data_IF_618908879929
#
_entry.id   IF_618908879929
#
_cell.length_a   1.000
_cell.length_b   1.000
_cell.length_c   1.000
_cell.angle_alpha   90.00
_cell.angle_beta   90.00
_cell.angle_gamma   90.00
#
_symmetry.space_group_name_H-M   'P 1'
#
loop_
_entity.id
_entity.type
_entity.pdbx_description
1 polymer ?
#
# COMPACT_ATOMS: atom_id res chain seq x y z
N UNK A 1 7.12 -10.32 34.12
CA UNK A 1 7.28 -8.93 34.85
C UNK A 1 6.16 -9.19 36.10
N UNK A 2 6.76 -9.09 37.44
CA UNK A 2 6.24 -9.50 38.42
C UNK A 2 5.67 -7.76 39.10
N UNK A 3 4.89 -7.81 40.20
CA UNK A 3 5.14 -6.46 40.93
C UNK A 3 6.05 -6.82 42.49
N UNK A 4 6.90 -5.41 42.59
CA UNK A 4 7.78 -5.41 43.28
C UNK A 4 9.57 -5.99 42.96
N UNK A 5 8.95 -6.97 41.58
CA UNK A 5 10.35 -7.11 41.28
C UNK A 5 11.21 -5.92 40.73
N UNK A 6 11.50 -5.16 40.53
CA UNK A 6 11.39 -4.34 39.39
C UNK A 6 12.45 -5.02 38.42
N UNK A 7 11.47 -5.74 37.61
CA UNK A 7 12.16 -5.76 36.84
C UNK A 7 11.76 -5.41 34.90
N UNK A 8 13.04 -6.03 34.15
CA UNK A 8 12.99 -4.77 32.89
C UNK A 8 12.76 -5.55 31.52
N UNK A 9 12.07 -5.35 31.00
CA UNK A 9 12.49 -6.36 29.36
C UNK A 9 12.88 -5.10 28.22
N UNK A 10 13.91 -5.25 27.77
CA UNK A 10 14.42 -4.08 26.71
C UNK A 10 14.34 -4.79 25.42
N UNK A 11 14.38 -3.80 24.50
CA UNK A 11 14.51 -4.28 22.98
C UNK A 11 15.45 -4.82 22.70
N UNK A 12 15.93 -5.51 21.31
CA UNK A 12 17.17 -5.72 21.37
C UNK A 12 17.89 -4.99 21.23
N UNK A 13 17.92 -4.32 19.91
CA UNK A 13 18.91 -2.59 19.89
C UNK A 13 19.47 -2.24 21.80
N UNK A 14 18.53 -2.13 21.96
CA UNK A 14 19.07 -0.93 22.93
C UNK A 14 19.54 -1.82 24.29
N UNK A 15 19.55 -2.94 24.24
CA UNK A 15 20.16 -4.19 25.11
C UNK A 15 21.50 -4.26 24.77
N UNK A 16 21.57 -4.42 23.23
CA UNK A 16 22.83 -4.54 22.83
C UNK A 16 23.72 -3.02 22.40
N UNK A 17 23.05 -1.72 22.46
CA UNK A 17 23.42 -0.84 22.77
C UNK A 17 24.12 -0.38 24.23
N UNK A 18 23.49 -0.72 24.92
CA UNK A 18 23.74 -0.81 26.71
C UNK A 18 24.94 -1.60 27.15
N UNK A 19 25.54 -2.98 26.29
CA UNK A 19 26.11 -4.20 26.24
C UNK A 19 25.60 -4.61 27.40
N UNK A 20 24.32 -5.23 27.65
CA UNK A 20 23.09 -5.84 28.66
C UNK A 20 22.81 -6.96 28.32
N UNK A 21 22.64 -7.73 28.99
CA UNK A 21 22.37 -9.58 28.72
C UNK A 21 20.75 -9.67 29.70
N UNK A 22 20.37 -10.59 29.58
CA UNK A 22 19.38 -11.35 30.34
C UNK A 22 20.01 -11.57 31.91
N UNK A 23 19.62 -11.22 33.02
CA UNK A 23 20.41 -11.51 34.28
C UNK A 23 20.96 -10.18 34.37
N UNK A 24 21.29 -8.94 34.20
CA UNK A 24 22.23 -7.74 34.05
C UNK A 24 21.04 -6.74 34.72
N UNK A 25 22.12 -5.85 34.87
CA UNK A 25 21.05 -4.62 35.98
C UNK A 25 21.14 -3.21 35.22
N UNK A 26 20.49 -2.82 34.65
CA UNK A 26 20.42 -1.39 34.40
C UNK A 26 20.21 0.04 35.65
N UNK A 27 20.16 1.09 35.39
CA UNK A 27 19.96 2.11 35.76
C UNK A 27 19.31 3.46 35.39
N UNK A 28 17.79 3.17 35.71
CA UNK A 28 16.90 3.95 35.21
C UNK A 28 16.89 5.24 35.57
N UNK A 29 16.83 6.48 34.87
CA UNK A 29 17.12 7.94 35.24
C UNK A 29 15.90 8.09 34.94
N UNK A 30 15.09 8.81 35.88
CA UNK A 30 13.71 9.10 35.65
C UNK A 30 13.73 10.75 35.81
N UNK A 31 12.78 11.17 35.01
CA UNK A 31 12.76 13.19 34.78
C UNK A 31 12.38 13.60 35.66
N UNK A 32 11.64 12.44 36.93
CA UNK A 32 10.80 13.33 38.24
C UNK A 32 12.13 13.97 39.17
N UNK A 33 12.21 14.90 39.03
CA UNK A 33 13.01 16.07 39.95
C UNK A 33 12.11 16.03 41.30
N UNK A 34 13.19 15.63 42.45
CA UNK A 34 12.55 16.16 43.93
C UNK A 34 13.22 17.78 44.20
N UNK A 35 12.80 18.65 44.43
CA UNK A 35 13.46 20.16 45.05
C UNK A 35 14.01 19.10 46.50
N UNK A 36 15.56 20.00 46.43
CA UNK A 36 16.56 19.35 47.42
C UNK A 36 16.90 20.98 47.33
N UNK A 37 17.53 21.74 48.87
CA UNK A 37 18.17 22.81 49.12
C UNK A 37 19.46 22.91 48.49
N UNK A 38 20.55 21.41 48.06
CA UNK A 38 20.81 21.38 46.96
C UNK A 38 21.16 21.29 45.92
N UNK A 39 19.53 21.69 44.81
CA UNK A 39 19.34 21.09 44.09
C UNK A 39 18.70 20.23 43.23
N UNK A 40 18.45 20.49 41.81
CA UNK A 40 17.49 19.40 41.20
C UNK A 40 18.35 18.07 41.07
N UNK A 41 18.31 17.04 41.86
CA UNK A 41 18.79 15.79 42.07
C UNK A 41 17.57 14.57 40.96
N UNK A 42 18.40 14.02 39.69
CA UNK A 42 17.73 13.14 38.90
C UNK A 42 17.92 11.70 40.15
N UNK A 43 16.60 11.16 40.14
CA UNK A 43 16.16 9.92 40.91
C UNK A 43 16.38 8.53 39.93
N UNK A 44 17.77 8.39 40.34
CA UNK A 44 18.06 6.20 40.06
C UNK A 44 17.55 5.60 40.51
N UNK A 45 17.11 4.59 39.72
CA UNK A 45 16.53 3.36 39.77
C UNK A 45 17.33 1.87 39.49
N UNK A 46 18.08 1.07 40.21
CA UNK A 46 18.50 0.18 39.69
C UNK A 46 17.29 -1.13 39.11
N UNK A 47 17.31 -1.47 37.87
CA UNK A 47 16.36 -2.47 37.58
C UNK A 47 17.22 -3.64 37.20
N UNK A 48 16.21 -4.89 37.09
CA UNK A 48 16.69 -6.10 36.97
C UNK A 48 16.60 -6.49 35.16
N UNK A 49 17.20 -7.02 34.22
CA UNK A 49 17.24 -7.23 33.22
C UNK A 49 16.45 -8.58 33.02
N UNK A 50 15.53 -8.48 32.85
CA UNK A 50 14.49 -10.26 33.04
C UNK A 50 14.18 -10.77 31.38
N UNK A 51 14.39 -10.10 30.22
CA UNK A 51 14.55 -10.27 29.18
C UNK A 51 14.97 -9.36 28.20
N UNK A 52 14.85 -9.57 27.01
CA UNK A 52 14.65 -9.06 25.80
C UNK A 52 13.89 -9.03 24.50
N UNK A 53 13.41 -8.24 23.77
CA UNK A 53 11.97 -8.94 22.48
C UNK A 53 12.98 -8.05 21.22
N UNK A 54 12.26 -8.49 20.44
CA UNK A 54 13.13 -8.22 18.93
C UNK A 54 11.77 -8.26 18.37
N UNK A 55 10.95 -6.94 18.22
CA UNK A 55 10.03 -7.07 16.78
C UNK A 55 10.38 -6.74 15.32
N UNK A 56 11.00 -6.19 15.03
CA UNK A 56 11.98 -5.95 13.82
C UNK A 56 11.49 -5.08 13.58
N UNK A 57 11.58 -3.79 13.80
CA UNK A 57 11.25 -2.29 13.89
C UNK A 57 11.99 -1.20 14.53
N UNK A 58 13.00 -1.25 14.37
CA UNK A 58 14.35 -0.30 14.62
C UNK A 58 14.01 0.72 15.83
N UNK A 59 12.97 1.65 15.48
CA UNK A 59 12.23 2.36 16.68
C UNK A 59 11.81 1.60 17.91
N UNK A 60 11.26 0.14 18.02
CA UNK A 60 10.85 0.27 18.91
C UNK A 60 12.18 -1.24 19.42
N UNK A 61 12.96 -1.34 19.00
CA UNK A 61 13.89 -2.65 19.61
C UNK A 61 15.42 -1.17 20.17
N UNK A 62 15.27 -0.15 19.66
CA UNK A 62 16.18 0.56 19.88
C UNK A 62 15.70 1.49 21.48
N UNK A 63 14.70 1.53 21.55
CA UNK A 63 14.07 2.88 22.58
C UNK A 63 13.17 2.16 23.24
N UNK A 64 12.28 0.81 23.53
CA UNK A 64 11.09 0.56 23.96
C UNK A 64 11.97 -0.68 25.16
N UNK A 65 11.39 0.38 26.52
CA UNK A 65 11.57 -0.62 27.70
C UNK A 65 10.44 -0.89 28.23
N UNK A 66 9.86 -2.60 29.07
CA UNK A 66 9.06 -2.61 29.54
C UNK A 66 8.84 -3.46 31.02
N UNK A 67 8.19 -2.69 32.02
CA UNK A 67 8.19 -3.10 33.23
C UNK A 67 7.04 -3.14 33.75
N UNK A 68 6.77 -3.90 35.24
CA UNK A 68 5.24 -4.05 35.45
C UNK A 68 4.74 -2.50 35.94
N UNK A 69 3.67 -2.58 35.92
CA UNK A 69 2.61 -1.26 35.78
C UNK A 69 2.44 -0.83 37.07
N UNK A 70 3.10 -1.70 38.41
CA UNK A 70 2.73 -0.96 39.83
C UNK A 70 4.13 -0.80 40.07
N UNK A 71 5.48 -1.05 39.30
CA UNK A 71 6.51 -1.17 39.34
C UNK A 71 7.02 0.73 39.07
N UNK A 72 6.46 0.69 37.64
CA UNK A 72 6.88 1.93 37.19
C UNK A 72 5.67 3.12 37.95
N UNK A 73 4.77 2.71 38.50
CA UNK A 73 4.11 3.83 39.35
C UNK A 73 4.40 4.07 40.97
N UNK A 74 5.47 3.11 41.29
CA UNK A 74 6.07 3.29 42.65
C UNK A 74 7.68 4.49 41.96
N UNK A 75 8.13 4.35 40.74
CA UNK A 75 8.96 4.54 40.13
C UNK A 75 8.83 6.37 40.01
N UNK A 76 7.64 6.65 39.45
CA UNK A 76 6.72 8.14 38.67
C UNK A 76 6.40 8.55 40.02
N UNK A 77 6.28 7.81 41.43
CA UNK A 77 5.74 8.93 42.50
C UNK A 77 3.77 8.87 42.13
N UNK A 78 3.28 7.91 41.62
CA UNK A 78 1.92 7.81 41.05
C UNK A 78 1.01 6.62 41.62
N UNK A 79 1.04 6.45 43.12
CA UNK A 79 0.66 5.19 43.27
C UNK A 79 -0.60 5.47 43.09
N UNK A 80 -1.50 3.99 42.44
CA UNK A 80 -2.64 3.67 42.10
C UNK A 80 -3.33 4.46 41.02
N UNK A 81 -2.09 4.97 40.39
CA UNK A 81 -2.28 5.92 38.84
C UNK A 81 -1.46 5.77 37.80
N UNK A 82 -2.07 6.01 36.44
CA UNK A 82 -1.40 5.80 35.27
C UNK A 82 -1.56 7.10 34.65
N UNK A 83 -0.47 7.06 33.92
CA UNK A 83 -0.65 8.45 32.82
C UNK A 83 -1.18 8.12 31.71
N UNK A 84 -1.51 7.14 31.12
CA UNK A 84 -2.77 7.18 30.11
C UNK A 84 -3.26 5.38 30.18
N UNK A 85 -3.95 4.98 29.15
CA UNK A 85 -4.86 3.92 28.93
C UNK A 85 -4.46 3.86 27.85
N UNK A 86 -4.14 2.69 26.71
CA UNK A 86 -3.97 2.14 25.65
C UNK A 86 -5.24 1.04 25.94
N UNK A 87 -5.66 0.96 24.22
CA UNK A 87 -7.29 0.83 24.15
C UNK A 87 -6.49 0.08 23.04
N UNK A 88 -7.16 -1.53 23.18
CA UNK A 88 -6.62 -2.23 21.55
C UNK A 88 -8.00 -2.78 21.18
N UNK A 89 -8.04 -2.52 20.36
CA UNK A 89 -9.33 -2.20 19.24
C UNK A 89 -9.26 -3.68 18.43
N UNK A 90 -10.09 -4.06 18.19
CA UNK A 90 -10.51 -5.75 16.62
C UNK A 90 -10.31 -5.34 15.93
N UNK A 91 -11.05 -3.74 15.01
CA UNK A 91 -10.89 -3.35 13.66
C UNK A 91 -10.43 -2.07 14.40
N UNK A 92 -8.53 -1.52 13.88
CA UNK A 92 -8.17 -0.81 14.24
C UNK A 92 -8.44 0.75 13.04
N UNK A 93 -9.07 0.20 12.39
CA UNK A 93 -9.80 1.55 11.37
C UNK A 93 -10.97 2.05 11.84
N UNK A 94 -11.26 1.81 12.91
CA UNK A 94 -12.00 2.30 13.74
C UNK A 94 -11.69 3.24 14.47
N UNK A 95 -10.38 3.51 14.90
CA UNK A 95 -10.00 4.48 15.73
C UNK A 95 -9.97 5.66 16.06
N UNK A 96 -10.08 6.15 14.94
CA UNK A 96 -10.57 7.61 14.81
C UNK A 96 -11.95 8.21 15.36
N UNK A 97 -12.54 7.06 15.02
CA UNK A 97 -13.76 7.53 15.07
C UNK A 97 -14.47 6.96 16.19
N UNK A 98 -13.55 5.74 17.02
CA UNK A 98 -14.41 5.39 18.85
C UNK A 98 -13.40 6.72 19.11
N UNK A 99 -12.07 7.34 18.48
CA UNK A 99 -11.27 8.01 19.78
C UNK A 99 -11.95 9.50 19.77
N UNK A 100 -12.88 9.67 18.96
CA UNK A 100 -13.61 10.97 18.83
C UNK A 100 -14.95 10.82 19.79
N UNK A 101 -15.44 9.83 19.77
CA UNK A 101 -16.48 9.36 20.45
C UNK A 101 -15.95 9.49 22.14
N UNK A 102 -14.87 9.11 22.52
CA UNK A 102 -14.66 8.69 23.55
C UNK A 102 -14.68 10.44 24.13
N UNK A 103 -13.70 11.29 23.13
CA UNK A 103 -13.46 12.30 24.11
C UNK A 103 -14.43 13.39 24.12
N UNK A 104 -15.85 13.27 22.98
CA UNK A 104 -17.24 13.91 23.07
C UNK A 104 -17.74 13.40 24.93
N UNK A 105 -17.24 12.11 25.28
CA UNK A 105 -17.99 11.74 26.57
C UNK A 105 -16.82 12.50 27.56
N UNK A 106 -15.87 12.02 28.02
CA UNK A 106 -14.79 12.61 28.63
C UNK A 106 -14.79 14.55 28.99
N UNK A 107 -14.08 14.80 30.01
CA UNK A 107 -13.89 16.00 30.27
C UNK A 107 -13.19 16.43 29.66
N UNK A 108 -12.42 17.61 29.50
CA UNK A 108 -12.12 18.58 28.86
C UNK A 108 -10.12 18.75 28.94
N UNK A 109 -9.84 18.08 29.88
CA UNK A 109 -8.33 17.65 30.61
C UNK A 109 -7.96 16.19 30.28
N UNK A 110 -8.73 15.26 28.96
CA UNK A 110 -8.14 14.16 28.59
C UNK A 110 -7.96 14.39 27.51
N UNK A 111 -6.82 13.92 27.20
CA UNK A 111 -6.25 13.42 25.52
C UNK A 111 -6.14 12.33 24.78
N UNK A 112 -7.12 11.91 23.52
CA UNK A 112 -7.10 11.02 23.08
C UNK A 112 -5.83 10.82 21.78
N UNK A 113 -5.12 10.04 21.46
CA UNK A 113 -4.24 10.12 20.54
C UNK A 113 -4.46 8.80 20.05
N UNK A 114 -4.80 8.29 18.37
CA UNK A 114 -4.65 7.19 17.43
C UNK A 114 -4.14 7.13 17.02
N UNK A 115 -3.29 5.47 16.41
CA UNK A 115 -2.40 5.24 15.40
C UNK A 115 -2.19 6.39 14.53
N UNK A 116 -3.13 7.13 13.73
CA UNK A 116 -3.25 7.54 12.51
C UNK A 116 -2.56 8.56 12.56
N UNK A 117 -2.54 9.46 13.89
CA UNK A 117 -2.43 10.51 14.03
C UNK A 117 -0.68 10.56 14.56
N UNK A 118 -0.40 9.04 15.20
CA UNK A 118 1.12 8.79 15.50
C UNK A 118 2.33 8.96 14.52
N UNK A 119 1.08 8.08 13.14
CA UNK A 119 2.53 7.89 12.28
C UNK A 119 1.65 8.46 11.26
N UNK A 120 0.94 9.73 11.30
CA UNK A 120 -0.02 10.76 10.22
C UNK A 120 0.86 10.87 8.29
N UNK A 121 2.06 11.22 8.98
CA UNK A 121 3.04 11.27 7.52
C UNK A 121 3.30 10.08 6.72
N UNK A 122 3.88 8.97 7.55
CA UNK A 122 3.98 7.42 7.00
C UNK A 122 2.74 7.21 6.18
N UNK A 123 1.33 6.73 6.61
CA UNK A 123 0.24 6.85 5.73
C UNK A 123 -0.48 8.11 5.48
N UNK A 124 0.03 9.35 5.18
CA UNK A 124 0.19 10.52 4.11
C UNK A 124 0.80 9.93 2.73
N UNK A 125 2.04 9.54 3.14
CA UNK A 125 3.14 8.48 2.06
C UNK A 125 2.52 7.79 1.49
N UNK A 126 1.90 6.54 2.15
CA UNK A 126 1.58 5.55 1.70
C UNK A 126 0.07 5.86 0.60
N UNK A 127 -0.75 6.79 1.10
CA UNK A 127 -1.90 7.14 0.39
C UNK A 127 -1.10 8.20 -0.91
N UNK A 128 -0.10 8.85 -1.05
CA UNK A 128 0.44 10.00 -2.57
C UNK A 128 0.96 8.61 -2.79
N UNK A 129 1.34 7.41 -2.42
CA UNK A 129 2.03 7.02 -3.45
C UNK A 129 1.28 5.49 -4.39
N UNK A 130 -0.10 5.31 -3.54
CA UNK A 130 -0.96 4.61 -4.19
C UNK A 130 -1.65 5.01 -5.00
N UNK A 131 -1.85 6.39 -4.62
CA UNK A 131 -2.60 7.62 -6.16
C UNK A 131 -1.52 7.66 -7.36
N UNK A 132 -0.18 7.82 -6.91
CA UNK A 132 0.74 8.19 -7.96
C UNK A 132 0.82 6.51 -8.69
N UNK A 133 1.00 5.50 -8.32
CA UNK A 133 0.78 3.96 -9.07
C UNK A 133 -0.33 4.09 -9.28
N UNK A 134 -1.46 4.97 -9.09
CA UNK A 134 -3.27 4.66 -10.29
C UNK A 134 -2.83 5.52 -11.55
N UNK A 135 -2.33 6.75 -11.16
CA UNK A 135 -1.74 7.38 -11.75
C UNK A 135 -1.17 7.33 -13.09
N UNK A 136 0.32 6.40 -12.51
CA UNK A 136 0.91 5.71 -14.04
C UNK A 136 0.62 4.60 -14.61
N UNK A 137 -0.35 4.06 -14.01
CA UNK A 137 -1.47 2.77 -14.70
C UNK A 137 -1.98 3.49 -15.36
N UNK A 138 -3.26 4.43 -14.98
CA UNK A 138 -4.21 4.92 -16.43
C UNK A 138 -3.17 5.44 -17.37
N UNK A 139 -1.88 6.41 -17.35
CA UNK A 139 -1.23 6.80 -18.12
C UNK A 139 -0.65 5.61 -19.43
N UNK A 140 -0.26 4.31 -18.79
CA UNK A 140 -0.07 3.17 -19.30
C UNK A 140 -1.57 2.41 -20.17
N UNK A 141 -2.60 2.67 -19.47
CA UNK A 141 -3.93 2.16 -20.10
C UNK A 141 -4.12 3.13 -21.16
N UNK A 142 -3.86 4.22 -21.12
CA UNK A 142 -4.35 5.42 -21.86
C UNK A 142 -3.27 5.72 -23.24
N UNK A 143 -1.98 4.83 -23.54
CA UNK A 143 -1.07 4.70 -24.35
C UNK A 143 -1.20 3.68 -25.09
N UNK A 144 -1.72 2.10 -23.95
CA UNK A 144 -2.65 1.38 -24.87
C UNK A 144 -3.73 1.63 -25.49
N UNK A 145 -4.50 2.12 -25.32
CA UNK A 145 -5.64 2.66 -25.82
C UNK A 145 -5.69 3.24 -27.09
N UNK A 146 -4.67 3.86 -27.54
CA UNK A 146 -4.42 5.01 -28.29
C UNK A 146 -3.37 4.30 -29.50
N UNK A 147 -2.78 3.23 -28.83
CA UNK A 147 -1.95 2.01 -29.43
C UNK A 147 -3.42 1.18 -30.54
N UNK A 148 -4.52 1.10 -30.06
CA UNK A 148 -5.87 0.17 -30.30
C UNK A 148 -6.40 0.96 -31.22
N UNK A 149 -6.26 3.01 -31.09
CA UNK A 149 -7.26 3.61 -31.63
C UNK A 149 -6.26 3.43 -33.25
N UNK A 150 -4.99 3.55 -33.00
CA UNK A 150 -4.08 3.96 -34.45
C UNK A 150 -4.33 2.41 -35.16
N UNK A 151 -4.23 1.48 -34.64
CA UNK A 151 -4.78 -0.26 -35.99
C UNK A 151 -5.81 0.18 -36.20
N UNK A 152 -6.99 0.15 -35.35
CA UNK A 152 -8.34 0.48 -36.18
C UNK A 152 -7.81 1.41 -36.97
N UNK A 153 -7.67 2.45 -36.88
CA UNK A 153 -7.70 3.60 -37.99
C UNK A 153 -6.99 2.76 -39.30
N UNK A 154 -5.71 2.39 -39.18
CA UNK A 154 -4.77 1.78 -40.17
C UNK A 154 -5.50 0.10 -41.17
N UNK A 155 -6.69 -0.58 -40.20
CA UNK A 155 -7.22 -1.49 -40.73
C UNK A 155 -8.65 -0.98 -41.39
N UNK A 156 -8.78 0.35 -40.54
CA UNK A 156 -10.36 0.72 -41.52
C UNK A 156 -9.53 1.60 -42.92
N UNK A 157 -8.59 1.73 -43.22
CA UNK A 157 -8.04 2.28 -44.22
C UNK A 157 -7.45 0.94 -45.03
N UNK A 158 -7.11 0.26 -44.81
CA UNK A 158 -6.44 -1.23 -44.91
C UNK A 158 -7.76 -1.35 -45.87
N UNK A 159 -8.79 -1.65 -45.07
CA UNK A 159 -10.32 -2.12 -45.19
C UNK A 159 -11.27 -1.47 -46.09
N UNK A 160 -10.56 -0.15 -46.85
CA UNK A 160 -11.61 0.87 -47.37
C UNK A 160 -12.54 0.17 -48.96
N UNK A 161 -11.86 -0.20 -49.38
CA UNK A 161 -12.92 -0.88 -50.80
C UNK A 161 -13.62 -1.70 -50.69
N UNK A 162 -13.15 -2.81 -49.24
CA UNK A 162 -14.31 -3.70 -49.28
C UNK A 162 -15.40 -3.31 -48.01
N UNK A 163 -14.96 -2.15 -47.62
CA UNK A 163 -16.12 -1.34 -47.03
C UNK A 163 -16.90 -0.44 -48.14
N UNK A 164 -16.26 -0.47 -49.66
CA UNK A 164 -17.08 0.40 -50.45
C UNK A 164 -18.26 -0.67 -51.03
N UNK A 165 -17.51 -2.12 -51.30
CA UNK A 165 -18.09 -2.97 -52.26
C UNK A 165 -19.51 -3.24 -51.02
N UNK A 166 -19.47 -3.66 -49.54
CA UNK A 166 -20.66 -3.58 -48.56
C UNK A 166 -21.46 -2.19 -48.85
N UNK A 167 -20.67 -1.56 -49.23
CA UNK A 167 -21.89 0.13 -49.21
C UNK A 167 -22.55 -0.21 -50.24
N UNK A 168 -21.97 -0.65 -51.49
CA UNK A 168 -23.06 -0.73 -52.90
C UNK A 168 -23.78 -2.06 -52.82
N UNK A 169 -23.58 -2.79 -52.24
CA UNK A 169 -24.30 -3.72 -52.21
C UNK A 169 -25.48 -3.38 -50.77
N UNK A 170 -25.86 -2.40 -50.15
CA UNK A 170 -26.55 -1.47 -49.57
C UNK A 170 -26.95 -1.53 -48.22
N UNK A 171 -25.15 -2.18 -47.52
CA UNK A 171 -24.70 -1.52 -46.12
C UNK A 171 -24.85 -0.36 -45.77
N UNK A 172 -25.76 0.06 -44.85
CA UNK A 172 -25.81 1.24 -43.98
C UNK A 172 -24.44 1.58 -43.02
N UNK A 173 -24.40 2.85 -43.14
CA UNK A 173 -22.78 3.55 -42.35
C UNK A 173 -23.33 2.95 -40.59
N UNK A 174 -24.39 3.10 -40.31
CA UNK A 174 -24.63 2.07 -39.41
C UNK A 174 -23.54 0.19 -38.55
N UNK A 175 -24.29 -0.43 -39.76
CA UNK A 175 -23.80 -1.48 -39.83
C UNK A 175 -21.79 -1.65 -40.25
N UNK A 176 -21.64 -0.88 -40.64
CA UNK A 176 -20.42 -0.99 -40.70
C UNK A 176 -19.70 0.04 -39.58
N UNK A 177 -20.05 1.01 -38.65
CA UNK A 177 -19.88 0.91 -37.58
C UNK A 177 -20.00 -0.17 -36.57
N UNK A 178 -20.59 -0.81 -36.59
CA UNK A 178 -21.42 -1.89 -35.81
C UNK A 178 -19.97 -2.80 -36.14
N UNK A 179 -19.41 -3.39 -36.68
CA UNK A 179 -18.81 -4.31 -37.43
C UNK A 179 -17.79 -3.60 -36.18
N UNK A 180 -16.73 -2.32 -36.96
CA UNK A 180 -15.64 -1.74 -36.43
C UNK A 180 -15.55 -2.13 -34.64
N UNK A 181 -17.07 -1.72 -34.18
CA UNK A 181 -16.98 -1.79 -32.99
C UNK A 181 -17.17 -2.51 -32.25
N UNK A 182 -18.04 -4.09 -32.79
CA UNK A 182 -17.81 -5.62 -32.37
C UNK A 182 -15.82 -6.14 -32.11
N UNK A 183 -15.07 -5.28 -33.27
CA UNK A 183 -13.64 -5.82 -33.12
C UNK A 183 -13.27 -5.08 -32.20
N UNK A 184 -12.90 -4.37 -31.89
CA UNK A 184 -12.88 -3.37 -31.07
C UNK A 184 -13.12 -3.74 -29.51
N UNK A 185 -14.25 -3.81 -29.46
CA UNK A 185 -14.66 -4.85 -28.32
C UNK A 185 -13.89 -6.22 -27.67
N UNK A 186 -14.10 -7.19 -28.71
CA UNK A 186 -13.59 -8.33 -29.05
C UNK A 186 -11.46 -8.10 -28.40
N UNK A 187 -11.22 -6.87 -29.07
CA UNK A 187 -10.10 -6.66 -28.69
C UNK A 187 -9.67 -6.42 -27.60
N UNK A 188 -10.51 -5.54 -26.66
CA UNK A 188 -10.29 -5.23 -25.46
C UNK A 188 -10.95 -5.66 -24.30
N UNK A 189 -11.71 -7.22 -24.85
CA UNK A 189 -12.38 -7.77 -24.19
C UNK A 189 -10.94 -9.19 -23.81
N UNK A 190 -10.49 -9.43 -24.99
CA UNK A 190 -9.54 -10.51 -24.98
C UNK A 190 -8.17 -10.01 -24.33
N UNK A 191 -7.80 -8.67 -25.09
CA UNK A 191 -6.91 -7.89 -23.82
C UNK A 191 -7.03 -8.11 -22.46
N UNK A 192 -7.89 -7.40 -21.84
CA UNK A 192 -8.28 -7.70 -20.39
C UNK A 192 -8.13 -8.69 -19.87
N UNK A 193 -8.99 -9.55 -20.81
CA UNK A 193 -8.64 -11.12 -19.98
C UNK A 193 -7.52 -12.08 -19.80
N UNK A 194 -6.73 -11.53 -20.88
CA UNK A 194 -5.19 -12.12 -21.29
C UNK A 194 -4.38 -11.58 -20.05
N UNK A 195 -4.48 -9.97 -19.99
CA UNK A 195 -4.08 -8.58 -18.96
C UNK A 195 -4.30 -9.74 -17.58
N UNK A 196 -5.42 -9.72 -16.76
CA UNK A 196 -5.55 -10.16 -15.63
C UNK A 196 -5.23 -11.52 -15.66
N UNK A 197 -5.33 -12.02 -16.34
CA UNK A 197 -4.69 -13.40 -16.14
C UNK A 197 -3.73 -13.70 -16.21
N UNK A 198 -2.76 -12.97 -16.94
CA UNK A 198 -0.83 -13.30 -16.81
C UNK A 198 -0.79 -11.78 -15.69
N UNK A 199 -1.53 -10.83 -14.97
CA UNK A 199 -1.20 -10.47 -14.10
C UNK A 199 -0.90 -10.79 -13.07
N UNK A 200 -2.47 -11.21 -12.52
CA UNK A 200 -3.08 -12.43 -11.63
C UNK A 200 -1.85 -13.59 -11.37
N UNK A 201 -1.53 -14.20 -12.32
CA UNK A 201 -0.21 -15.39 -12.28
C UNK A 201 0.94 -14.96 -12.20
N UNK A 202 1.15 -13.79 -12.75
CA UNK A 202 2.48 -12.88 -12.30
C UNK A 202 2.59 -12.65 -10.72
N UNK A 203 1.55 -12.08 -9.93
CA UNK A 203 1.18 -11.70 -8.84
C UNK A 203 1.56 -12.85 -7.93
N UNK A 204 1.33 -13.77 -8.34
CA UNK A 204 0.74 -14.94 -7.39
C UNK A 204 2.34 -15.83 -7.42
N UNK A 205 2.93 -15.28 -8.31
CA UNK A 205 4.25 -16.26 -9.03
C UNK A 205 5.34 -15.20 -8.17
N UNK A 206 5.36 -13.73 -7.78
CA UNK A 206 6.43 -12.91 -8.03
C UNK A 206 7.73 -13.52 -7.17
N UNK A 207 7.78 -13.82 -5.76
CA UNK A 207 8.37 -14.43 -4.89
C UNK A 207 9.05 -15.54 -5.43
N UNK A 208 8.91 -16.69 -6.32
CA UNK A 208 8.69 -17.49 -7.21
C UNK A 208 10.05 -17.13 -8.51
N UNK A 209 9.14 -16.04 -8.99
CA UNK A 209 10.00 -15.22 -10.25
C UNK A 209 11.24 -14.73 -9.64
N UNK A 210 11.18 -13.47 -8.30
CA UNK A 210 12.69 -13.20 -7.73
C UNK A 210 13.69 -14.16 -7.94
N UNK A 211 13.03 -15.14 -6.79
CA UNK A 211 13.84 -16.54 -6.11
C UNK A 211 15.08 -16.73 -7.76
N UNK A 212 14.52 -16.72 -8.90
CA UNK A 212 14.47 -17.76 -9.48
C UNK A 212 15.71 -16.33 -10.40
N UNK A 213 15.37 -15.11 -10.55
CA UNK A 213 16.08 -13.79 -10.81
C UNK A 213 17.66 -13.73 -10.05
N UNK A 214 17.49 -13.84 -8.34
CA UNK A 214 18.55 -13.92 -7.87
C UNK A 214 19.22 -15.14 -8.21
N UNK A 215 18.73 -16.08 -8.05
CA UNK A 215 19.70 -17.18 -8.77
C UNK A 215 20.76 -17.40 -9.55
N UNK A 216 19.99 -16.56 -10.55
CA UNK A 216 20.47 -16.19 -12.52
C UNK A 216 22.08 -14.96 -12.24
N UNK A 217 21.35 -14.43 -11.58
CA UNK A 217 22.14 -12.66 -10.89
C UNK A 217 23.29 -13.21 -10.18
N UNK A 218 23.16 -14.26 -9.41
CA UNK A 218 24.26 -14.87 -8.15
C UNK A 218 24.37 -13.17 -6.81
N UNK A 219 23.56 -11.95 -6.72
CA UNK A 219 23.03 -11.24 -6.30
C UNK A 219 21.66 -11.46 -5.28
N UNK A 220 21.27 -11.12 -3.96
CA UNK A 220 20.50 -10.96 -3.38
C UNK A 220 19.96 -9.55 -3.50
N UNK A 221 18.70 -9.16 -3.78
CA UNK A 221 18.48 -8.20 -4.34
C UNK A 221 17.78 -7.55 -3.27
N UNK A 222 17.09 -8.26 -2.28
CA UNK A 222 16.43 -8.33 -0.92
C UNK A 222 17.59 -8.79 0.12
N UNK A 223 18.84 -8.12 0.46
CA UNK A 223 19.16 -8.56 1.71
C UNK A 223 19.16 -7.61 2.48
N UNK A 224 18.40 -8.91 3.82
CA UNK A 224 18.01 -8.52 4.96
C UNK A 224 18.84 -7.70 5.78
N UNK A 225 19.99 -7.26 5.84
CA UNK A 225 20.69 -6.74 6.15
C UNK A 225 21.05 -5.35 5.90
N UNK A 226 20.33 -4.68 4.86
CA UNK A 226 19.87 -3.71 4.31
C UNK A 226 18.53 -2.81 4.58
N UNK A 227 17.50 -3.73 4.39
CA UNK A 227 16.44 -3.07 4.12
C UNK A 227 15.47 -4.21 5.44
N UNK A 228 15.68 -4.70 6.08
CA UNK A 228 15.33 -5.39 7.57
C UNK A 228 13.77 -5.96 7.59
N UNK A 229 13.34 -5.93 6.02
CA UNK A 229 12.10 -6.82 5.44
C UNK A 229 12.79 -7.93 5.11
N UNK A 230 12.20 -9.07 5.61
CA UNK A 230 12.57 -10.38 5.38
C UNK A 230 12.62 -10.73 3.56
N UNK A 231 11.07 -10.41 3.55
CA UNK A 231 10.00 -10.74 2.45
C UNK A 231 9.11 -9.50 2.09
N UNK A 232 8.56 -9.38 0.85
CA UNK A 232 7.56 -8.53 0.35
C UNK A 232 6.98 -9.49 0.10
N UNK A 233 5.55 -9.73 0.99
CA UNK A 233 4.34 -10.54 0.52
C UNK A 233 3.75 -10.22 -0.47
N UNK A 234 3.43 -11.07 -1.85
CA UNK A 234 2.22 -10.53 -2.85
C UNK A 234 1.01 -10.33 -2.08
N UNK A 235 0.29 -8.76 -2.06
CA UNK A 235 -0.75 -9.24 -1.53
C UNK A 235 -1.82 -9.08 -2.48
N UNK A 236 -2.55 -10.33 -2.98
CA UNK A 236 -3.61 -9.54 -4.48
C UNK A 236 -4.82 -9.52 -3.94
N UNK A 237 -5.37 -7.98 -4.39
CA UNK A 237 -6.77 -7.24 -3.53
C UNK A 237 -7.34 -7.52 -4.91
N UNK A 238 -8.44 -8.27 -4.77
CA UNK A 238 -9.54 -8.35 -6.15
C UNK A 238 -10.19 -7.23 -6.19
N UNK A 239 -10.07 -5.97 -5.20
CA UNK A 239 -10.98 -4.67 -5.43
C UNK A 239 -9.95 -4.14 -6.35
N UNK A 240 -9.04 -4.31 -6.53
CA UNK A 240 -8.29 -3.60 -7.17
C UNK A 240 -7.92 -3.84 -9.06
N UNK A 241 -7.95 -5.19 -8.74
CA UNK A 241 -8.00 -5.92 -10.12
C UNK A 241 -9.17 -5.76 -10.67
N UNK A 242 -10.51 -5.57 -9.99
CA UNK A 242 -11.79 -5.33 -10.48
C UNK A 242 -11.62 -3.88 -11.13
N UNK A 243 -11.70 -3.12 -10.35
CA UNK A 243 -11.42 -1.39 -10.71
C UNK A 243 -10.44 -1.73 -11.64
N UNK A 244 -9.12 -2.32 -12.01
CA UNK A 244 -8.35 -1.91 -12.88
C UNK A 244 -8.92 -2.71 -14.29
N UNK A 245 -9.51 -3.42 -14.14
CA UNK A 245 -10.16 -4.49 -14.98
C UNK A 245 -11.35 -3.72 -15.83
N UNK A 246 -12.53 -3.26 -15.35
CA UNK A 246 -13.64 -2.76 -15.42
C UNK A 246 -12.87 -0.96 -16.04
N UNK A 247 -11.88 -0.25 -15.71
CA UNK A 247 -11.21 0.75 -16.28
C UNK A 247 -10.83 0.74 -17.49
N UNK A 248 -9.92 -0.31 -17.37
CA UNK A 248 -9.14 -0.79 -18.90
C UNK A 248 -9.85 -1.12 -19.75
N UNK A 249 -10.97 -2.02 -19.33
CA UNK A 249 -12.12 -2.13 -20.71
C UNK A 249 -13.13 -1.13 -21.26
N UNK A 250 -13.44 -0.08 -20.44
CA UNK A 250 -14.36 1.14 -20.66
C UNK A 250 -13.27 1.85 -21.63
N UNK A 251 -11.82 2.13 -20.66
CA UNK A 251 -11.31 2.90 -21.91
C UNK A 251 -10.90 2.57 -23.62
N UNK A 252 -10.55 0.93 -23.60
CA UNK A 252 -10.81 0.40 -24.46
C UNK A 252 -12.22 0.46 -25.30
N UNK A 253 -13.08 0.41 -25.07
CA UNK A 253 -14.56 0.41 -25.45
C UNK A 253 -14.69 2.66 -26.07
N UNK A 254 -14.32 2.85 -25.57
CA UNK A 254 -14.31 4.64 -25.80
C UNK A 254 -13.15 4.45 -26.54
N UNK A 255 -12.06 4.00 -26.53
CA UNK A 255 -11.13 4.41 -27.77
C UNK A 255 -11.87 3.72 -28.89
N UNK A 256 -12.42 2.96 -29.29
CA UNK A 256 -12.81 2.27 -30.03
C UNK A 256 -14.42 3.13 -31.04
N UNK A 257 -14.72 3.90 -29.98
CA UNK A 257 -15.78 4.72 -31.04
C UNK A 257 -14.98 5.42 -32.19
N UNK A 258 -14.36 6.48 -31.88
CA UNK A 258 -13.79 7.68 -32.75
C UNK A 258 -13.43 6.71 -34.43
N UNK A 259 -12.39 5.54 -34.09
CA UNK A 259 -11.88 4.62 -35.14
C UNK A 259 -13.36 4.04 -35.97
N UNK A 260 -14.14 3.38 -35.12
CA UNK A 260 -15.35 3.00 -36.22
C UNK A 260 -16.53 3.86 -36.60
N UNK A 261 -16.71 5.15 -35.96
CA UNK A 261 -17.10 6.53 -36.58
C UNK A 261 -16.91 7.02 -37.77
N UNK A 262 -15.29 6.89 -37.66
CA UNK A 262 -15.01 7.14 -38.57
C UNK A 262 -14.82 6.23 -40.00
N UNK A 263 -15.25 5.04 -39.97
CA UNK A 263 -15.15 3.63 -40.86
C UNK A 263 -16.40 4.34 -41.91
N UNK A 264 -17.71 4.68 -40.83
CA UNK A 264 -18.87 4.63 -41.19
C UNK A 264 -18.89 5.61 -42.86
N UNK A 265 -18.10 6.78 -42.17
CA UNK A 265 -17.88 7.86 -43.27
C UNK A 265 -17.26 7.73 -44.39
N UNK A 266 -16.79 6.38 -44.87
CA UNK A 266 -15.86 6.24 -45.60
C UNK A 266 -17.27 6.15 -47.04
N UNK A 267 -16.62 6.89 -48.21
CA UNK A 267 -17.56 7.33 -49.23
C UNK A 267 -17.00 6.32 -50.52
N UNK A 268 -18.10 5.41 -50.64
CA UNK A 268 -17.64 4.57 -51.75
C UNK A 268 -17.00 4.81 -53.01
N UNK A 269 -17.42 5.92 -53.57
CA UNK A 269 -17.48 7.02 -54.77
C UNK A 269 -15.42 7.22 -54.84
N UNK A 270 -14.92 7.31 -53.26
CA UNK A 270 -13.87 7.83 -53.66
C UNK A 270 -12.95 6.72 -53.08
N UNK A 271 -13.34 5.66 -52.41
CA UNK A 271 -12.76 4.17 -52.20
C UNK A 271 -12.00 3.73 -53.63
N UNK A 272 -13.04 3.58 -54.49
CA UNK A 272 -13.59 3.02 -55.40
C UNK A 272 -12.17 3.64 -56.58
N UNK A 273 -12.01 4.91 -56.66
CA UNK A 273 -11.19 5.77 -57.27
C UNK A 273 -9.51 5.44 -57.55
N UNK A 274 -9.30 5.04 -56.39
CA UNK A 274 -7.55 5.00 -55.62
C UNK A 274 -7.16 3.27 -56.31
N UNK A 275 -8.09 2.48 -56.77
CA UNK A 275 -7.21 1.55 -57.32
C UNK A 275 -7.07 1.34 -59.29
#
# INVERSE_FOLDING_TARGET
LQPGSFGVILGYDLARAMGVRVGDKITLITPHVSPTPAGVIPRLKRLDVVGVFEIGMYEYDSALALMNIEDAAKLFRIPNQVTGLRLKLDDVFKAPAITRNIMNTLPMNYRAVDWTFQHANFFRALKTEKMVMFIILLLIVAVAAFNIVSTLIMMVTDKQADIAILRTLGMTPGDIMTIFMVQGVLIGLFGTLLGIIGGVSLALNIESIIAFVESLLGYNILSPDVYYISNIPSDLRWDDVTVIGITAFVLSLLSTLYPSWRAAQTRPAEALRYD
#
